data_IF_562459332248
#
_entry.id   IF_562459332248
#
_cell.length_a   1.000
_cell.length_b   1.000
_cell.length_c   1.000
_cell.angle_alpha   90.00
_cell.angle_beta   90.00
_cell.angle_gamma   90.00
#
_symmetry.space_group_name_H-M   'P 1'
#
loop_
_entity.id
_entity.type
_entity.pdbx_description
1 polymer ?
#
# COMPACT_ATOMS: atom_id res chain seq x y z
N UNK A 1 19.06 -4.16 -40.85
CA UNK A 1 19.47 -2.41 -39.72
C UNK A 1 18.36 -2.41 -38.59
N UNK A 2 17.97 -3.40 -38.11
CA UNK A 2 16.85 -3.35 -36.46
C UNK A 2 17.36 -2.19 -35.59
N UNK A 3 16.82 -0.99 -35.76
CA UNK A 3 17.17 -0.20 -34.46
C UNK A 3 16.61 -0.91 -33.37
N UNK A 4 17.53 -0.94 -32.19
CA UNK A 4 17.44 -1.48 -31.08
C UNK A 4 17.12 -0.16 -30.14
N UNK A 5 15.94 -0.17 -29.99
CA UNK A 5 15.44 1.15 -29.13
C UNK A 5 15.93 0.98 -27.18
N UNK A 6 17.12 1.60 -27.21
CA UNK A 6 17.15 1.42 -25.32
C UNK A 6 16.65 2.37 -24.96
N UNK A 7 15.38 1.34 -24.14
CA UNK A 7 15.02 2.13 -23.52
C UNK A 7 15.56 2.59 -21.60
N UNK A 8 16.00 3.45 -21.82
CA UNK A 8 16.92 4.08 -20.46
C UNK A 8 15.19 4.57 -19.68
N UNK A 9 15.19 3.76 -18.90
CA UNK A 9 14.09 3.60 -17.70
C UNK A 9 14.40 5.00 -16.69
N UNK A 10 14.39 5.94 -16.98
CA UNK A 10 14.16 7.01 -15.87
C UNK A 10 13.42 6.94 -14.64
N UNK A 11 13.51 6.47 -14.04
CA UNK A 11 13.15 6.40 -12.36
C UNK A 11 13.84 7.79 -11.64
N UNK A 12 12.93 8.59 -12.47
CA UNK A 12 12.52 9.90 -11.57
C UNK A 12 11.06 9.91 -10.75
N UNK A 13 10.66 8.70 -11.03
CA UNK A 13 9.42 8.19 -10.48
C UNK A 13 9.66 7.67 -8.65
N UNK A 14 10.82 7.26 -8.55
CA UNK A 14 10.81 6.50 -7.25
C UNK A 14 11.31 7.46 -6.36
N UNK A 15 11.64 8.42 -6.32
CA UNK A 15 12.30 9.71 -5.67
C UNK A 15 11.23 10.49 -5.04
N UNK A 16 10.00 10.51 -5.84
CA UNK A 16 8.67 11.42 -5.63
C UNK A 16 7.82 10.54 -4.40
N UNK A 17 8.05 9.39 -4.81
CA UNK A 17 7.28 8.64 -3.11
C UNK A 17 7.42 9.29 -2.06
N UNK A 18 8.68 9.77 -1.77
CA UNK A 18 8.85 10.55 -0.18
C UNK A 18 8.79 11.90 -0.24
N UNK A 19 7.62 12.46 0.44
CA UNK A 19 7.35 13.79 0.29
C UNK A 19 8.19 14.79 0.45
N UNK A 20 7.46 15.67 -0.06
CA UNK A 20 8.50 16.78 -0.21
C UNK A 20 9.22 17.66 1.27
N UNK A 21 10.75 16.83 1.47
CA UNK A 21 11.39 17.25 2.73
C UNK A 21 12.96 17.03 1.80
N UNK A 22 13.68 18.34 1.52
CA UNK A 22 14.67 18.20 1.14
C UNK A 22 15.77 17.11 0.39
N UNK A 23 15.33 17.92 -0.68
CA UNK A 23 16.92 17.34 -2.20
C UNK A 23 18.21 17.70 -0.93
N UNK A 24 18.97 16.16 -0.72
CA UNK A 24 20.21 16.46 -0.07
C UNK A 24 21.18 16.56 -1.39
N UNK A 25 22.19 17.57 -0.80
CA UNK A 25 23.35 17.28 -1.81
C UNK A 25 23.61 15.97 -2.15
N UNK A 26 23.68 15.21 -1.65
CA UNK A 26 24.19 13.14 -1.92
C UNK A 26 23.18 12.89 -2.55
N UNK A 27 21.76 13.39 -2.39
CA UNK A 27 20.79 12.72 -3.45
C UNK A 27 20.74 13.48 -4.88
N UNK A 28 21.32 15.02 -4.74
CA UNK A 28 21.89 15.22 -6.31
C UNK A 28 22.90 14.84 -7.11
N UNK A 29 24.16 14.35 -5.92
CA UNK A 29 25.24 13.72 -7.05
C UNK A 29 25.12 12.37 -7.53
N UNK A 30 24.29 11.49 -6.45
CA UNK A 30 23.46 10.36 -7.38
C UNK A 30 23.18 10.09 -8.77
N UNK A 31 21.82 11.58 -8.64
CA UNK A 31 21.44 11.48 -9.67
C UNK A 31 22.43 12.08 -10.94
N UNK A 32 23.00 12.87 -10.77
CA UNK A 32 23.96 13.36 -11.67
C UNK A 32 24.96 11.96 -12.06
N UNK A 33 25.44 11.38 -11.32
CA UNK A 33 26.17 9.93 -11.70
C UNK A 33 24.81 9.26 -12.73
N UNK A 34 24.14 8.75 -12.03
CA UNK A 34 22.91 8.00 -12.69
C UNK A 34 22.27 8.83 -14.31
N UNK A 35 22.39 10.14 -14.18
CA UNK A 35 22.31 10.13 -15.59
C UNK A 35 23.39 10.06 -16.78
N UNK A 36 24.75 10.58 -16.13
CA UNK A 36 26.28 10.68 -16.58
C UNK A 36 25.68 8.83 -17.18
N UNK A 37 25.47 7.91 -16.39
CA UNK A 37 25.56 6.55 -16.94
C UNK A 37 24.64 6.04 -17.93
N UNK A 38 23.62 6.86 -17.66
CA UNK A 38 22.90 6.57 -19.02
C UNK A 38 23.29 7.17 -20.13
N UNK A 39 23.40 8.33 -20.43
CA UNK A 39 24.45 9.00 -21.35
C UNK A 39 25.51 8.11 -21.80
N UNK A 40 26.21 7.42 -21.30
CA UNK A 40 27.30 6.51 -21.72
C UNK A 40 26.56 5.29 -22.47
N UNK A 41 25.42 4.69 -21.34
CA UNK A 41 24.85 3.56 -21.98
C UNK A 41 24.18 3.52 -22.91
N UNK A 42 23.59 5.14 -23.79
CA UNK A 42 23.34 5.61 -24.65
C UNK A 42 23.84 5.55 -26.07
N UNK A 43 25.22 5.88 -25.86
CA UNK A 43 26.15 6.00 -26.52
C UNK A 43 27.28 4.84 -26.77
N UNK A 44 26.46 4.11 -26.40
CA UNK A 44 27.52 2.33 -26.50
C UNK A 44 28.62 2.81 -25.85
N UNK A 45 29.24 3.24 -24.76
CA UNK A 45 30.02 3.59 -24.28
C UNK A 45 30.19 2.55 -23.13
N UNK A 46 30.33 0.78 -22.78
CA UNK A 46 29.80 0.51 -22.18
C UNK A 46 31.15 -0.10 -20.96
N UNK A 47 32.46 0.88 -21.54
CA UNK A 47 33.87 0.89 -20.52
C UNK A 47 33.25 2.28 -19.38
N UNK A 48 33.01 3.35 -20.37
CA UNK A 48 32.66 4.46 -19.52
C UNK A 48 31.56 4.26 -18.06
N UNK A 49 30.03 3.71 -18.77
CA UNK A 49 29.14 3.22 -18.20
C UNK A 49 29.21 2.44 -16.91
N UNK A 50 29.92 1.40 -16.96
CA UNK A 50 30.86 0.21 -16.12
C UNK A 50 31.35 1.29 -14.94
N UNK A 51 32.64 2.28 -15.69
CA UNK A 51 33.02 2.98 -14.51
C UNK A 51 32.28 3.89 -13.67
N UNK A 52 31.53 4.65 -14.15
CA UNK A 52 30.51 5.48 -13.59
C UNK A 52 29.36 4.41 -12.57
N UNK A 53 29.07 3.33 -13.14
CA UNK A 53 28.37 2.32 -12.24
C UNK A 53 28.93 2.25 -10.77
N UNK A 54 30.09 1.78 -11.05
CA UNK A 54 31.24 1.68 -9.99
C UNK A 54 31.59 2.67 -9.07
N UNK A 55 31.76 4.08 -9.46
CA UNK A 55 31.95 4.84 -9.04
C UNK A 55 30.57 5.21 -7.91
N UNK A 56 29.07 5.30 -8.88
CA UNK A 56 28.07 5.37 -8.15
C UNK A 56 28.10 4.55 -6.60
N UNK A 57 28.04 3.32 -6.80
CA UNK A 57 27.94 2.57 -5.84
C UNK A 57 28.99 2.80 -5.20
N UNK A 58 30.41 2.92 -5.25
CA UNK A 58 31.58 3.77 -4.26
C UNK A 58 30.74 4.90 -3.43
N UNK A 59 30.57 5.95 -3.98
CA UNK A 59 29.92 7.11 -3.51
C UNK A 59 29.01 6.75 -2.84
N UNK A 60 27.63 5.99 -2.85
CA UNK A 60 26.48 5.94 -2.27
C UNK A 60 26.82 5.18 -0.64
N UNK A 61 27.81 3.87 -1.13
CA UNK A 61 28.28 3.48 -0.05
C UNK A 61 29.19 4.55 1.16
N UNK A 62 29.45 5.25 0.63
CA UNK A 62 30.43 5.68 1.83
C UNK A 62 29.40 7.13 1.92
N UNK A 63 28.38 7.29 2.10
CA UNK A 63 27.45 8.14 2.52
C UNK A 63 26.76 7.63 3.89
N UNK A 64 26.39 8.70 5.05
CA UNK A 64 25.44 8.31 5.65
C UNK A 64 24.35 9.14 5.47
N UNK A 65 23.16 9.08 4.71
CA UNK A 65 22.72 10.20 4.21
C UNK A 65 21.10 9.34 4.84
N UNK A 66 20.31 9.68 5.69
CA UNK A 66 19.04 9.04 5.92
C UNK A 66 17.89 9.18 4.69
N UNK A 67 18.22 10.06 4.30
CA UNK A 67 16.92 9.93 2.83
C UNK A 67 17.73 9.65 1.69
N UNK A 68 18.92 9.08 1.54
CA UNK A 68 19.44 7.92 0.24
C UNK A 68 18.72 6.79 0.14
N UNK A 69 18.00 6.30 -0.31
CA UNK A 69 17.53 4.73 -0.57
C UNK A 69 18.95 4.24 -1.17
N UNK A 70 19.84 3.59 -0.55
CA UNK A 70 20.97 2.67 -1.05
C UNK A 70 20.69 1.70 -1.96
N UNK A 71 19.51 1.01 -1.67
CA UNK A 71 19.41 -0.53 -2.09
C UNK A 71 18.90 0.23 -3.55
N UNK A 72 17.92 0.82 -3.08
CA UNK A 72 17.23 1.96 -4.78
C UNK A 72 18.60 1.80 -5.86
N UNK A 73 19.24 2.39 -4.96
CA UNK A 73 20.74 3.00 -6.38
C UNK A 73 21.52 1.76 -6.21
N UNK A 74 21.58 0.88 -5.90
CA UNK A 74 22.46 -0.36 -5.99
C UNK A 74 21.62 -1.27 -6.86
N UNK A 75 20.46 -1.35 -6.43
CA UNK A 75 19.53 -2.22 -7.64
C UNK A 75 19.53 -1.65 -9.21
N UNK A 76 18.95 -0.74 -8.86
CA UNK A 76 19.51 0.06 -10.26
C UNK A 76 21.01 -0.17 -11.47
N UNK A 77 22.07 0.25 -10.37
CA UNK A 77 23.26 0.24 -10.63
C UNK A 77 23.62 -1.53 -11.03
N UNK A 78 23.53 -2.18 -10.52
CA UNK A 78 23.25 -3.38 -10.81
C UNK A 78 22.75 -4.11 -11.74
N UNK A 79 21.62 -4.30 -12.33
CA UNK A 79 20.78 -4.30 -13.69
C UNK A 79 21.51 -2.98 -14.71
N UNK A 80 21.76 -2.03 -14.42
CA UNK A 80 22.17 -1.51 -15.79
C UNK A 80 23.78 -2.09 -15.87
N UNK A 81 24.12 -2.48 -14.92
CA UNK A 81 25.52 -3.75 -15.14
C UNK A 81 25.27 -4.95 -15.39
N UNK A 82 24.18 -5.84 -15.46
CA UNK A 82 24.22 -7.31 -16.19
C UNK A 82 23.46 -6.43 -17.32
N UNK A 83 23.31 -5.21 -17.62
CA UNK A 83 22.88 -5.05 -19.33
C UNK A 83 23.82 -5.07 -20.13
N UNK A 84 24.83 -4.34 -19.53
CA UNK A 84 26.22 -3.86 -20.11
C UNK A 84 26.89 -5.19 -20.03
N UNK A 85 26.96 -6.14 -19.07
CA UNK A 85 28.01 -7.35 -19.67
C UNK A 85 27.62 -8.42 -20.48
N UNK A 86 26.17 -8.73 -20.30
CA UNK A 86 25.21 -9.29 -21.62
C UNK A 86 25.41 -9.36 -23.05
N UNK A 87 25.77 -7.44 -23.27
CA UNK A 87 26.11 -6.73 -24.44
C UNK A 87 26.93 -7.15 -24.65
N UNK A 88 28.22 -6.80 -23.78
CA UNK A 88 29.54 -7.93 -24.05
C UNK A 88 29.72 -8.88 -24.27
N UNK A 89 28.62 -9.99 -24.10
CA UNK A 89 28.85 -11.42 -24.30
C UNK A 89 29.22 -11.91 -22.86
N UNK A 90 29.39 -11.22 -21.83
CA UNK A 90 29.95 -11.89 -20.71
C UNK A 90 28.70 -12.67 -19.99
N UNK A 91 28.30 -13.56 -20.33
CA UNK A 91 26.96 -14.18 -19.89
C UNK A 91 27.11 -14.08 -17.91
N UNK A 92 28.50 -14.71 -17.26
CA UNK A 92 28.32 -15.21 -15.93
C UNK A 92 28.71 -14.14 -15.29
N UNK A 93 29.37 -12.90 -15.94
CA UNK A 93 29.37 -12.03 -15.28
C UNK A 93 27.75 -11.27 -15.06
N UNK A 94 27.15 -10.93 -16.27
CA UNK A 94 25.77 -10.38 -16.37
C UNK A 94 24.89 -11.05 -15.75
N UNK A 95 24.91 -12.05 -15.39
CA UNK A 95 24.04 -13.37 -14.29
C UNK A 95 24.04 -12.82 -12.78
N UNK A 96 25.68 -12.69 -12.80
CA UNK A 96 26.03 -12.26 -11.08
C UNK A 96 25.49 -10.98 -10.73
N UNK A 97 25.40 -9.95 -11.85
CA UNK A 97 25.32 -8.61 -11.75
C UNK A 97 24.05 -8.17 -11.35
N UNK A 98 22.85 -9.24 -12.61
CA UNK A 98 21.46 -9.45 -12.09
C UNK A 98 21.19 -9.72 -10.65
N UNK A 99 21.76 -10.38 -10.10
CA UNK A 99 21.87 -11.44 -8.95
C UNK A 99 21.73 -10.24 -7.76
N UNK A 100 23.07 -9.71 -7.76
CA UNK A 100 22.88 -8.39 -7.18
C UNK A 100 22.23 -7.40 -7.29
N UNK A 101 21.77 -7.41 -8.23
CA UNK A 101 20.71 -6.39 -8.55
C UNK A 101 19.32 -6.35 -7.66
N UNK A 102 18.66 -8.06 -7.71
CA UNK A 102 17.54 -8.82 -7.06
C UNK A 102 17.98 -8.89 -5.95
N UNK A 103 18.84 -9.36 -5.43
CA UNK A 103 19.44 -8.83 -3.76
C UNK A 103 19.71 -7.67 -2.64
N UNK A 104 19.36 -6.35 -3.96
CA UNK A 104 19.00 -5.04 -3.78
C UNK A 104 18.05 -4.45 -3.73
N UNK A 105 17.13 -5.54 -4.22
CA UNK A 105 15.53 -5.19 -4.23
C UNK A 105 15.36 -4.78 -5.72
N UNK A 106 15.68 -5.17 -6.33
CA UNK A 106 15.20 -4.84 -8.44
C UNK A 106 13.98 -5.70 -7.78
N UNK A 107 12.84 -4.97 -8.45
CA UNK A 107 11.63 -5.57 -8.17
C UNK A 107 10.79 -6.06 -9.78
N UNK A 108 11.31 -5.21 -11.35
CA UNK A 108 10.50 -5.27 -12.32
C UNK A 108 10.78 -6.40 -13.26
N UNK A 109 10.57 -7.54 -12.52
CA UNK A 109 10.60 -9.19 -13.75
C UNK A 109 10.06 -8.87 -14.95
N UNK A 110 8.53 -8.14 -14.92
CA UNK A 110 8.25 -7.93 -16.21
C UNK A 110 9.12 -7.01 -17.47
N UNK A 111 9.63 -6.55 -16.91
CA UNK A 111 10.76 -5.36 -17.71
C UNK A 111 12.12 -6.55 -17.94
N UNK A 112 12.52 -6.98 -16.75
CA UNK A 112 13.96 -7.84 -17.35
C UNK A 112 13.40 -9.17 -18.28
N UNK A 113 12.26 -9.54 -18.14
CA UNK A 113 12.00 -10.44 -18.90
C UNK A 113 11.53 -10.08 -20.85
N UNK A 114 11.22 -8.78 -20.89
CA UNK A 114 11.47 -8.03 -22.13
C UNK A 114 12.65 -7.55 -22.56
N UNK A 115 13.42 -7.20 -21.58
CA UNK A 115 14.59 -6.55 -22.12
C UNK A 115 15.51 -7.16 -23.08
N UNK A 116 15.81 -6.64 -24.39
CA UNK A 116 16.49 -7.21 -25.04
C UNK A 116 18.45 -7.53 -24.76
N UNK A 117 18.53 -6.30 -23.79
CA UNK A 117 20.26 -6.16 -23.50
C UNK A 117 20.48 -7.26 -22.78
N UNK A 118 19.92 -8.15 -21.92
CA UNK A 118 19.76 -9.24 -21.30
C UNK A 118 19.48 -10.26 -22.34
N UNK A 119 19.62 -10.49 -23.32
CA UNK A 119 18.96 -11.25 -24.31
C UNK A 119 19.42 -12.89 -24.17
N UNK A 120 21.00 -12.44 -23.69
CA UNK A 120 22.22 -13.86 -23.72
C UNK A 120 21.83 -14.92 -22.57
N UNK A 121 21.37 -13.84 -21.57
CA UNK A 121 20.65 -15.11 -20.42
C UNK A 121 19.49 -15.11 -20.07
N UNK A 122 18.49 -14.57 -20.68
CA UNK A 122 17.15 -14.88 -20.96
C UNK A 122 16.87 -16.59 -20.09
N UNK A 123 17.79 -17.25 -21.27
CA UNK A 123 17.42 -18.76 -21.30
C UNK A 123 18.32 -19.92 -20.49
N UNK A 124 18.64 -18.83 -19.47
CA UNK A 124 19.68 -19.45 -18.11
C UNK A 124 18.88 -19.82 -17.06
N UNK A 125 18.97 -21.35 -16.32
CA UNK A 125 18.19 -21.07 -15.67
C UNK A 125 18.41 -20.31 -14.07
N UNK A 126 19.68 -19.63 -13.70
CA UNK A 126 19.99 -19.02 -13.05
C UNK A 126 19.30 -17.20 -13.09
N UNK A 127 19.40 -16.81 -14.04
CA UNK A 127 18.12 -15.87 -13.99
C UNK A 127 16.63 -16.17 -14.32
N UNK A 128 16.39 -17.36 -14.62
CA UNK A 128 15.21 -18.26 -14.38
C UNK A 128 14.83 -18.01 -13.47
N UNK A 129 15.88 -18.28 -11.97
CA UNK A 129 15.83 -18.20 -10.67
C UNK A 129 15.41 -16.84 -10.31
N UNK A 130 16.50 -16.08 -10.24
CA UNK A 130 16.41 -14.96 -9.73
C UNK A 130 14.83 -14.00 -10.60
N UNK A 131 14.00 -14.37 -11.77
CA UNK A 131 13.30 -13.84 -12.15
C UNK A 131 12.07 -14.20 -11.27
N UNK A 132 11.81 -15.55 -10.81
CA UNK A 132 11.40 -16.51 -9.53
C UNK A 132 11.52 -15.51 -8.50
N UNK A 133 12.39 -15.05 -8.03
CA UNK A 133 12.68 -14.53 -6.86
C UNK A 133 11.93 -13.02 -6.60
N UNK A 134 12.07 -12.37 -7.93
CA UNK A 134 11.30 -11.34 -7.68
C UNK A 134 9.77 -11.51 -7.74
N UNK A 135 9.70 -12.62 -9.00
CA UNK A 135 8.15 -12.55 -8.72
C UNK A 135 7.06 -13.08 -7.10
N UNK A 136 7.96 -13.49 -6.60
CA UNK A 136 7.45 -13.94 -4.85
C UNK A 136 7.57 -12.96 -4.27
N UNK A 137 7.96 -11.58 -4.50
CA UNK A 137 8.39 -10.44 -3.45
C UNK A 137 7.62 -8.84 -4.10
N UNK A 138 7.38 -9.07 -5.13
CA UNK A 138 6.85 -7.95 -6.21
C UNK A 138 6.40 -8.00 -7.05
N UNK A 139 6.03 -9.20 -7.65
CA UNK A 139 4.42 -9.40 -8.12
C UNK A 139 3.33 -9.73 -7.27
N UNK A 140 2.62 -8.50 -6.82
CA UNK A 140 1.35 -9.04 -6.09
C UNK A 140 0.40 -10.01 -6.00
N UNK A 141 -0.23 -9.53 -7.27
CA UNK A 141 -1.20 -10.53 -7.92
C UNK A 141 -0.60 -11.96 -7.71
N UNK A 142 0.68 -12.49 -7.85
CA UNK A 142 1.28 -13.82 -7.46
C UNK A 142 0.98 -13.73 -6.27
N UNK A 143 2.05 -12.73 -5.43
CA UNK A 143 2.34 -13.45 -3.95
C UNK A 143 1.04 -13.85 -3.17
N UNK A 144 -0.35 -12.41 -3.34
CA UNK A 144 -1.05 -13.03 -2.77
C UNK A 144 -2.22 -14.26 -3.02
N UNK A 145 -2.03 -14.73 -4.48
CA UNK A 145 -2.58 -15.90 -5.03
C UNK A 145 -1.72 -17.13 -4.58
N UNK A 146 -0.52 -17.21 -3.89
CA UNK A 146 0.27 -18.23 -3.59
C UNK A 146 0.80 -17.70 -1.98
N UNK A 147 -0.46 -16.97 -1.19
CA UNK A 147 -0.67 -16.68 0.26
C UNK A 147 -0.73 -17.52 1.48
N UNK A 148 -1.78 -18.70 0.45
CA UNK A 148 -2.02 -20.20 1.45
C UNK A 148 -3.68 -19.68 1.52
N UNK A 149 -4.31 -21.12 1.78
CA UNK A 149 -5.81 -20.49 2.04
C UNK A 149 -5.99 -20.09 3.63
N UNK A 150 -6.88 -19.18 4.07
CA UNK A 150 -7.56 -19.28 5.33
C UNK A 150 -8.11 -20.71 6.20
N UNK A 151 -7.31 -20.89 7.14
CA UNK A 151 -7.43 -22.50 7.59
C UNK A 151 -8.47 -21.97 8.38
N UNK A 152 -9.83 -22.39 8.39
CA UNK A 152 -11.03 -22.19 8.74
C UNK A 152 -11.39 -23.07 10.30
N UNK A 153 -10.33 -24.16 9.60
CA UNK A 153 -10.58 -25.30 11.19
C UNK A 153 -9.54 -24.89 12.15
N UNK A 154 -9.20 -23.47 12.66
CA UNK A 154 -8.52 -23.45 13.42
C UNK A 154 -9.24 -23.20 14.65
N UNK A 155 -8.74 -23.35 16.17
CA UNK A 155 -9.89 -23.25 17.00
C UNK A 155 -10.17 -21.77 17.23
N UNK A 156 -10.70 -21.18 16.60
CA UNK A 156 -10.89 -19.53 17.48
C UNK A 156 -11.75 -19.41 18.31
N UNK A 157 -12.50 -20.57 18.65
CA UNK A 157 -13.37 -20.59 20.08
C UNK A 157 -12.87 -19.75 20.89
N UNK A 158 -11.91 -19.66 21.48
CA UNK A 158 -11.68 -18.72 22.86
C UNK A 158 -11.56 -17.35 21.61
N UNK A 159 -10.84 -16.85 20.89
CA UNK A 159 -11.05 -15.51 20.21
C UNK A 159 -12.58 -14.64 20.99
N UNK A 160 -12.13 -12.96 21.03
CA UNK A 160 -13.15 -12.44 21.91
C UNK A 160 -14.09 -11.95 20.59
N UNK A 161 -15.62 -11.77 20.70
CA UNK A 161 -16.04 -11.26 19.64
C UNK A 161 -15.49 -9.66 19.40
N UNK A 162 -15.83 -8.96 18.21
CA UNK A 162 -16.14 -7.81 18.04
C UNK A 162 -17.03 -7.12 18.63
N UNK A 163 -17.03 -6.21 19.37
CA UNK A 163 -18.40 -4.82 19.76
C UNK A 163 -17.56 -3.62 19.39
N UNK A 164 -18.95 -2.87 18.91
CA UNK A 164 -19.17 -1.70 18.59
C UNK A 164 -20.15 -0.69 19.39
N UNK A 165 -19.49 0.40 19.74
CA UNK A 165 -20.08 1.41 20.70
C UNK A 165 -21.32 1.53 20.09
N UNK A 166 -22.18 2.27 21.07
CA UNK A 166 -23.85 2.18 20.69
C UNK A 166 -23.85 4.14 20.05
N UNK A 167 -24.56 4.17 19.48
CA UNK A 167 -25.24 5.37 18.47
C UNK A 167 -25.48 6.50 19.60
N UNK A 168 -25.90 5.37 20.86
CA UNK A 168 -26.68 5.97 22.02
C UNK A 168 -25.59 6.85 23.03
N UNK A 169 -23.93 6.61 22.70
CA UNK A 169 -23.30 7.16 24.03
C UNK A 169 -22.83 8.52 23.60
N UNK A 170 -23.08 9.07 24.62
CA UNK A 170 -22.90 10.22 24.86
C UNK A 170 -21.22 11.33 23.70
N UNK A 171 -20.81 10.50 24.05
CA UNK A 171 -19.76 11.12 23.01
C UNK A 171 -20.10 10.64 21.52
N UNK A 172 -21.07 10.13 21.21
CA UNK A 172 -21.02 9.91 19.40
C UNK A 172 -22.47 10.59 19.24
N UNK A 173 -23.45 11.01 20.37
CA UNK A 173 -24.40 12.34 20.06
C UNK A 173 -23.90 13.48 20.14
N UNK A 174 -22.63 13.54 21.01
CA UNK A 174 -22.21 14.79 20.56
C UNK A 174 -21.76 15.49 19.91
N UNK A 175 -20.99 14.22 18.51
CA UNK A 175 -20.43 14.11 17.73
C UNK A 175 -21.15 14.72 16.60
N UNK A 176 -22.11 13.53 16.72
CA UNK A 176 -22.94 13.64 14.88
C UNK A 176 -24.08 15.14 15.52
N UNK A 177 -23.98 15.54 16.61
CA UNK A 177 -24.93 17.26 16.64
C UNK A 177 -23.73 18.17 16.07
N UNK A 178 -22.51 17.97 16.81
CA UNK A 178 -21.29 19.07 16.35
C UNK A 178 -21.18 19.20 14.93
N UNK A 179 -20.57 17.59 14.49
CA UNK A 179 -20.76 17.95 13.29
C UNK A 179 -21.65 17.70 11.98
N UNK A 180 -23.22 18.24 12.78
CA UNK A 180 -24.48 17.65 12.17
C UNK A 180 -24.54 16.81 10.86
N UNK A 181 -23.88 15.75 11.17
CA UNK A 181 -23.80 14.50 10.61
C UNK A 181 -24.95 14.41 9.99
N UNK A 182 -25.93 14.37 10.13
CA UNK A 182 -27.44 13.87 9.45
C UNK A 182 -27.50 14.74 7.81
N UNK A 183 -27.11 16.17 8.57
CA UNK A 183 -27.50 17.01 7.18
C UNK A 183 -26.28 16.22 5.97
N UNK A 184 -25.17 16.09 6.26
CA UNK A 184 -24.25 15.68 6.04
C UNK A 184 -24.36 14.38 5.06
N UNK A 185 -24.93 13.28 5.72
CA UNK A 185 -25.06 11.91 5.11
C UNK A 185 -26.62 12.02 4.29
N UNK A 186 -27.44 13.04 4.53
CA UNK A 186 -29.00 13.63 3.85
C UNK A 186 -29.73 12.49 3.97
N UNK A 187 -30.80 12.48 3.01
CA UNK A 187 -32.12 11.99 3.19
C UNK A 187 -31.67 10.40 1.93
N UNK A 188 -31.24 10.24 1.45
CA UNK A 188 -30.96 9.46 0.62
C UNK A 188 -30.88 7.53 0.96
N UNK A 189 -30.56 6.71 0.55
CA UNK A 189 -30.45 5.53 0.83
C UNK A 189 -29.46 5.52 1.59
N UNK A 190 -29.29 3.75 2.67
CA UNK A 190 -27.77 3.80 3.07
C UNK A 190 -26.46 4.03 2.61
N UNK A 191 -26.55 3.72 1.10
CA UNK A 191 -25.16 3.33 0.62
C UNK A 191 -24.98 4.67 0.49
N UNK A 192 -25.99 5.47 0.04
CA UNK A 192 -25.97 7.13 -0.37
C UNK A 192 -25.25 8.06 0.69
N UNK A 193 -25.65 7.47 1.82
CA UNK A 193 -25.26 7.88 3.40
C UNK A 193 -24.06 7.43 3.64
N UNK A 194 -23.56 6.42 3.95
CA UNK A 194 -21.93 5.57 3.49
C UNK A 194 -20.91 6.76 2.68
N UNK A 195 -21.61 6.44 1.78
CA UNK A 195 -20.72 7.32 0.69
C UNK A 195 -20.58 8.94 0.85
N UNK A 196 -21.67 9.42 1.57
CA UNK A 196 -22.08 11.28 1.73
C UNK A 196 -20.72 11.04 2.91
N UNK A 197 -20.85 10.28 4.03
CA UNK A 197 -20.10 10.56 5.07
C UNK A 197 -18.61 10.57 4.82
N UNK A 198 -18.37 9.77 3.65
CA UNK A 198 -16.87 9.04 3.03
C UNK A 198 -16.55 10.14 2.32
N UNK A 199 -17.06 10.81 1.65
CA UNK A 199 -16.22 11.90 0.91
C UNK A 199 -16.30 13.36 1.48
N UNK A 200 -17.61 13.57 2.98
CA UNK A 200 -17.18 14.69 3.94
C UNK A 200 -15.95 14.88 4.13
N UNK A 201 -15.63 13.64 4.86
CA UNK A 201 -14.27 13.21 5.34
C UNK A 201 -12.98 13.37 4.40
N UNK A 202 -13.31 12.80 3.41
CA UNK A 202 -12.16 12.54 2.34
C UNK A 202 -12.30 14.54 1.85
N UNK A 203 -12.94 15.36 1.77
CA UNK A 203 -12.65 16.53 1.29
C UNK A 203 -12.95 17.88 3.08
N UNK A 204 -12.61 17.12 4.29
CA UNK A 204 -12.34 18.03 4.85
C UNK A 204 -11.03 17.82 5.79
N UNK A 205 -10.58 17.03 5.68
CA UNK A 205 -8.84 16.98 5.67
C UNK A 205 -8.25 16.61 4.29
N UNK A 206 -6.85 16.93 4.54
CA UNK A 206 -5.84 16.32 3.06
C UNK A 206 -5.14 15.17 4.20
N UNK A 207 -4.89 14.37 3.23
CA UNK A 207 -3.83 13.43 3.10
C UNK A 207 -2.90 13.76 3.08
N UNK A 208 -1.44 13.10 4.58
CA UNK A 208 -0.42 13.32 4.78
C UNK A 208 0.44 12.21 5.27
N UNK A 209 0.93 11.15 4.36
CA UNK A 209 1.07 9.90 5.26
C UNK A 209 2.34 9.98 5.64
N UNK A 210 3.34 11.14 5.30
CA UNK A 210 4.08 11.38 6.53
C UNK A 210 3.75 12.46 7.79
N UNK A 211 2.48 12.91 8.38
CA UNK A 211 2.38 13.60 9.07
C UNK A 211 2.61 13.37 9.93
N UNK A 212 2.89 14.13 11.60
CA UNK A 212 3.38 13.62 12.95
C UNK A 212 1.64 12.97 13.51
N UNK A 213 1.95 11.95 13.92
CA UNK A 213 0.76 11.62 14.74
C UNK A 213 -0.31 12.96 15.99
N UNK A 214 -1.21 13.57 16.04
CA UNK A 214 -1.39 14.56 16.86
C UNK A 214 -1.53 13.85 18.21
N UNK A 215 -1.14 14.43 19.56
CA UNK A 215 -1.74 13.78 20.87
C UNK A 215 -3.58 13.15 20.99
N UNK A 216 -4.14 13.68 20.70
CA UNK A 216 -5.90 13.54 20.23
C UNK A 216 -5.82 12.84 19.04
N UNK A 217 -6.57 12.00 19.13
CA UNK A 217 -6.95 11.12 17.44
C UNK A 217 -8.02 10.73 17.24
N UNK A 218 -9.49 11.64 18.09
CA UNK A 218 -10.51 11.51 17.80
C UNK A 218 -11.28 13.04 17.18
N UNK A 219 -12.35 12.23 16.22
CA UNK A 219 -12.53 13.02 15.05
C UNK A 219 -13.05 15.04 15.67
N UNK A 220 -13.17 15.28 16.93
CA UNK A 220 -13.39 16.50 17.06
C UNK A 220 -11.95 17.38 16.27
N UNK A 221 -10.64 16.15 17.61
CA UNK A 221 -8.82 16.77 17.50
C UNK A 221 -8.35 16.96 16.66
N UNK A 222 -8.65 15.46 15.51
CA UNK A 222 -8.40 15.63 14.15
C UNK A 222 -8.80 16.89 13.48
N UNK A 223 -9.96 17.07 13.35
CA UNK A 223 -10.58 17.99 12.30
C UNK A 223 -9.98 19.29 12.91
N UNK A 224 -10.09 19.80 14.46
CA UNK A 224 -9.49 21.01 14.79
C UNK A 224 -7.72 20.96 14.49
N UNK A 225 -7.31 20.17 14.37
CA UNK A 225 -5.65 20.14 14.43
C UNK A 225 -5.59 20.73 12.93
N UNK A 226 -6.02 19.86 12.23
CA UNK A 226 -6.01 20.12 9.84
C UNK A 226 -6.19 21.31 9.95
N UNK A 227 -7.55 21.94 10.66
CA UNK A 227 -8.02 23.34 10.23
C UNK A 227 -6.70 24.26 10.86
N UNK A 228 -6.30 24.68 12.26
CA UNK A 228 -5.55 25.35 12.93
C UNK A 228 -4.09 25.96 12.71
N UNK A 229 -3.75 23.99 12.38
CA UNK A 229 -2.22 23.78 11.92
C UNK A 229 -2.39 24.00 10.23
N UNK A 230 -3.38 24.01 9.54
CA UNK A 230 -3.51 24.15 7.95
C UNK A 230 -2.69 22.73 7.39
N UNK A 231 -2.67 21.29 8.06
CA UNK A 231 -1.95 20.69 7.76
C UNK A 231 -2.84 19.50 7.49
N UNK A 232 -2.27 18.47 7.20
CA UNK A 232 -2.93 17.14 6.75
C UNK A 232 -2.64 15.86 7.77
N UNK A 233 -3.31 15.08 7.60
CA UNK A 233 -3.15 13.51 8.20
C UNK A 233 -3.40 12.37 7.49
N UNK A 234 -2.39 11.10 7.84
CA UNK A 234 -2.20 10.40 7.65
C UNK A 234 -4.06 9.42 7.58
N UNK A 235 -3.62 8.03 6.42
CA UNK A 235 -4.83 7.03 6.47
C UNK A 235 -5.63 7.06 7.82
N UNK A 236 -4.50 6.72 8.37
CA UNK A 236 -5.45 5.79 9.38
C UNK A 236 -6.18 6.97 10.89
N UNK A 237 -5.82 8.09 10.87
CA UNK A 237 -6.05 9.01 11.20
C UNK A 237 -7.80 9.83 10.38
N UNK A 238 -8.00 9.67 9.14
CA UNK A 238 -8.90 9.53 8.16
C UNK A 238 -9.74 8.41 8.49
N UNK A 239 -9.54 7.33 8.53
CA UNK A 239 -10.58 6.12 8.73
C UNK A 239 -10.41 6.15 10.07
N UNK A 240 -9.71 6.83 10.96
CA UNK A 240 -10.52 7.25 12.69
C UNK A 240 -12.15 8.35 12.64
N UNK A 241 -11.46 9.28 12.15
CA UNK A 241 -12.77 10.04 11.74
C UNK A 241 -13.98 9.64 11.30
N UNK A 242 -13.68 8.83 9.58
CA UNK A 242 -14.86 8.48 9.42
C UNK A 242 -15.24 7.29 10.30
N UNK A 243 -14.65 6.06 10.92
CA UNK A 243 -15.22 5.32 11.59
C UNK A 243 -16.07 5.84 13.06
N UNK A 244 -15.99 6.98 13.79
CA UNK A 244 -16.29 7.73 14.88
C UNK A 244 -17.71 8.16 14.02
N UNK A 245 -17.69 8.71 12.63
CA UNK A 245 -18.94 9.08 12.05
C UNK A 245 -19.98 8.16 12.00
N UNK A 246 -19.37 7.04 11.29
CA UNK A 246 -20.45 5.76 11.20
C UNK A 246 -21.00 5.46 12.14
N UNK A 247 -20.35 5.45 13.30
CA UNK A 247 -20.68 4.89 14.42
C UNK A 247 -22.08 5.77 15.08
N UNK A 248 -21.42 7.15 14.97
CA UNK A 248 -22.16 7.82 15.53
C UNK A 248 -23.33 8.13 14.51
N UNK A 249 -23.56 7.72 13.32
CA UNK A 249 -24.78 7.66 12.56
C UNK A 249 -25.64 6.39 12.65
N UNK A 250 -24.41 5.52 13.36
CA UNK A 250 -25.60 4.08 13.58
C UNK A 250 -25.46 2.36 12.99
N UNK A 251 -24.53 3.14 12.46
CA UNK A 251 -23.66 2.15 11.06
C UNK A 251 -22.80 1.62 12.26
N UNK A 252 -22.76 0.08 11.98
CA UNK A 252 -21.17 -0.85 12.23
C UNK A 252 -20.18 -0.61 11.41
N UNK A 253 -19.00 -0.16 11.66
CA UNK A 253 -18.13 0.01 10.67
C UNK A 253 -16.40 -0.47 12.15
N UNK A 254 -15.74 -0.81 11.21
CA UNK A 254 -14.55 -0.92 11.77
C UNK A 254 -12.98 0.19 11.02
N UNK A 255 -12.39 0.56 11.45
CA UNK A 255 -11.16 0.90 10.28
C UNK A 255 -10.10 -0.47 10.47
N UNK A 256 -9.51 -0.68 9.19
CA UNK A 256 -8.94 -1.59 9.12
C UNK A 256 -7.69 -1.46 8.13
N UNK A 257 -6.58 -1.78 9.65
CA UNK A 257 -5.38 -1.77 8.78
C UNK A 257 -5.10 -3.17 7.51
N UNK A 258 -5.05 -2.57 6.26
CA UNK A 258 -4.56 -3.63 5.05
C UNK A 258 -2.54 -3.82 5.43
N UNK A 259 -2.46 -4.81 5.29
CA UNK A 259 -0.60 -5.00 5.84
C UNK A 259 -0.39 -5.45 4.26
N UNK A 260 1.14 -5.45 3.98
CA UNK A 260 2.15 -6.09 2.92
C UNK A 260 2.40 -7.27 3.80
N UNK A 261 2.99 -8.37 2.58
CA UNK A 261 3.39 -9.16 3.19
C UNK A 261 5.12 -9.13 4.13
N UNK A 262 5.95 -7.80 3.27
CA UNK A 262 6.85 -7.66 3.82
C UNK A 262 7.03 -7.28 5.52
N UNK A 263 7.11 -7.82 6.54
CA UNK A 263 7.94 -6.52 7.39
C UNK A 263 7.99 -5.28 7.01
N UNK A 264 8.98 -5.42 6.76
CA UNK A 264 10.16 -4.27 6.50
C UNK A 264 9.18 -3.01 5.91
N UNK A 265 7.88 -3.37 4.65
CA UNK A 265 7.24 -2.76 4.06
C UNK A 265 6.71 -1.52 4.82
N UNK A 266 6.55 -0.89 5.77
CA UNK A 266 5.84 -0.39 6.78
C UNK A 266 4.92 0.95 5.51
N UNK A 267 4.99 0.39 4.31
CA UNK A 267 3.62 1.26 3.84
C UNK A 267 2.45 0.25 3.34
N UNK A 268 1.76 0.50 4.67
CA UNK A 268 0.48 -0.05 5.06
C UNK A 268 -0.67 1.07 4.54
N UNK A 269 -1.65 0.47 4.44
CA UNK A 269 -3.18 1.34 4.06
C UNK A 269 -4.16 0.91 5.20
N UNK A 270 -4.78 2.20 5.98
CA UNK A 270 -6.16 2.05 6.63
C UNK A 270 -7.22 2.78 5.70
N UNK A 271 -8.49 1.53 6.06
CA UNK A 271 -9.60 2.03 5.03
C UNK A 271 -10.58 2.01 6.33
N UNK A 272 -11.52 1.73 6.22
CA UNK A 272 -13.11 1.93 6.52
C UNK A 272 -13.59 0.48 6.36
N UNK A 273 -13.93 -0.51 7.06
CA UNK A 273 -15.04 -1.42 6.23
C UNK A 273 -16.89 -0.74 7.33
N UNK A 274 -17.50 -1.13 6.69
CA UNK A 274 -19.07 -0.26 7.26
C UNK A 274 -20.02 -1.37 6.64
N UNK A 275 -21.05 -2.08 7.52
CA UNK A 275 -21.69 -3.14 7.27
C UNK A 275 -22.95 -2.42 6.51
N UNK A 276 -23.45 -2.68 5.16
CA UNK A 276 -24.64 -2.38 4.83
C UNK A 276 -25.89 -3.60 4.78
N UNK A 277 -26.88 -3.07 5.71
CA UNK A 277 -27.92 -4.29 6.19
C UNK A 277 -28.92 -3.98 4.92
N UNK A 278 -28.96 -2.76 4.19
CA UNK A 278 -29.30 -3.28 2.44
C UNK A 278 -28.68 -4.64 1.62
N UNK A 279 -27.67 -4.45 1.52
CA UNK A 279 -26.77 -5.66 0.88
C UNK A 279 -26.18 -6.84 1.91
N UNK A 280 -26.59 -6.64 3.02
CA UNK A 280 -26.22 -8.03 4.00
C UNK A 280 -24.76 -8.23 3.75
N UNK A 281 -23.91 -7.48 3.84
CA UNK A 281 -22.40 -7.54 4.00
C UNK A 281 -21.59 -5.98 4.06
N UNK A 282 -20.11 -6.28 4.50
CA UNK A 282 -19.12 -5.59 4.69
C UNK A 282 -19.13 -4.86 3.15
N UNK A 283 -18.90 -3.44 3.17
CA UNK A 283 -18.54 -2.61 2.51
C UNK A 283 -17.15 -2.01 2.72
N UNK A 284 -16.03 -1.83 1.38
CA UNK A 284 -14.76 -1.08 2.04
C UNK A 284 -15.60 0.64 1.59
N UNK A 285 -14.48 1.32 2.67
CA UNK A 285 -14.90 3.23 2.12
C UNK A 285 -13.35 3.48 2.83
N UNK A 286 -12.62 3.93 1.43
CA UNK A 286 -11.55 4.78 1.74
C UNK A 286 -11.36 6.25 1.83
N UNK A 287 -11.16 6.50 2.91
CA UNK A 287 -11.45 8.58 3.29
C UNK A 287 -10.38 8.99 2.43
N UNK A 288 -9.23 8.30 2.25
CA UNK A 288 -8.05 8.75 1.54
C UNK A 288 -7.78 9.14 0.37
N UNK A 289 -8.65 8.04 -0.48
CA UNK A 289 -9.01 7.89 -1.74
C UNK A 289 -10.50 8.50 -2.45
N UNK A 290 -11.24 8.42 -1.34
CA UNK A 290 -12.18 8.44 -1.41
C UNK A 290 -12.69 7.15 -2.84
N UNK A 291 -12.16 6.26 -2.41
CA UNK A 291 -12.23 4.70 -2.81
C UNK A 291 -13.35 3.78 -2.29
N UNK A 292 -13.86 2.86 -3.89
CA UNK A 292 -15.11 2.11 -3.16
C UNK A 292 -14.62 0.91 -4.25
N UNK A 293 -14.47 -0.18 -3.58
CA UNK A 293 -14.25 -1.23 -4.72
C UNK A 293 -16.08 -1.76 -5.18
N UNK A 294 -15.85 -2.55 -6.63
CA UNK A 294 -17.14 -3.19 -7.17
C UNK A 294 -16.34 -4.52 -7.99
N UNK A 295 -17.45 -5.19 -7.93
CA UNK A 295 -16.95 -5.89 -9.32
C UNK A 295 -17.91 -5.52 -10.44
N UNK A 296 -17.76 -6.87 -11.33
CA UNK A 296 -18.08 -6.58 -12.99
C UNK A 296 -19.28 -6.04 -13.60
N UNK A 297 -20.29 -6.16 -12.32
CA UNK A 297 -21.93 -5.64 -12.29
C UNK A 297 -22.16 -4.90 -11.68
N UNK A 298 -20.85 -3.96 -10.96
CA UNK A 298 -21.34 -2.64 -10.21
C UNK A 298 -21.10 -3.02 -9.06
N UNK A 299 -21.25 -4.22 -8.11
CA UNK A 299 -21.58 -4.19 -6.90
C UNK A 299 -20.39 -3.94 -5.68
N UNK A 300 -20.95 -3.34 -5.02
CA UNK A 300 -19.95 -2.66 -3.65
C UNK A 300 -19.13 -3.90 -3.30
N UNK A 301 -17.74 -4.12 -2.69
CA UNK A 301 -17.29 -5.03 -2.11
C UNK A 301 -16.90 -4.51 -0.83
N UNK A 302 -16.79 -5.80 -0.09
CA UNK A 302 -15.82 -5.55 1.01
C UNK A 302 -13.96 -5.74 0.78
N UNK A 303 -13.29 -5.51 1.85
CA UNK A 303 -11.83 -6.25 1.46
C UNK A 303 -11.43 -7.51 1.31
N UNK A 304 -12.60 -8.16 2.30
CA UNK A 304 -12.47 -9.58 2.43
C UNK A 304 -13.09 -10.27 0.80
N UNK A 305 -13.97 -9.37 0.39
CA UNK A 305 -14.53 -10.27 -1.30
C UNK A 305 -13.35 -9.68 -2.38
N UNK A 306 -12.87 -8.26 -2.26
CA UNK A 306 -12.13 -7.55 -2.64
C UNK A 306 -10.50 -8.59 -3.21
N UNK A 307 -10.07 -8.70 -1.85
CA UNK A 307 -9.00 -10.28 -1.52
C UNK A 307 -9.12 -11.00 -2.33
N UNK A 308 -10.67 -12.19 -2.64
CA UNK A 308 -10.58 -13.36 -2.57
C UNK A 308 -10.62 -13.35 -4.36
N UNK A 309 -11.39 -12.07 -4.94
CA UNK A 309 -11.45 -12.18 -6.36
C UNK A 309 -10.18 -11.51 -7.04
N UNK A 310 -8.93 -10.93 -6.18
CA UNK A 310 -7.94 -10.91 -6.69
C UNK A 310 -7.14 -12.22 -6.34
N UNK A 311 -7.14 -13.07 -5.61
CA UNK A 311 -6.56 -14.63 -5.13
C UNK A 311 -7.14 -15.26 -6.57
N UNK A 312 -8.61 -14.84 -6.79
CA UNK A 312 -8.82 -15.80 -7.83
C UNK A 312 -8.68 -15.36 -9.48
N UNK A 313 -7.40 -14.22 -9.09
CA UNK A 313 -7.46 -13.56 -10.35
C UNK A 313 -8.58 -13.03 -11.35
N UNK A 314 -9.95 -12.75 -10.55
CA UNK A 314 -11.19 -11.60 -11.25
C UNK A 314 -10.73 -10.46 -11.40
N UNK A 315 -11.33 -9.70 -11.96
CA UNK A 315 -10.90 -8.38 -12.08
C UNK A 315 -12.27 -7.82 -10.65
N UNK A 316 -12.17 -6.35 -10.44
CA UNK A 316 -12.08 -5.76 -9.40
C UNK A 316 -11.82 -4.01 -9.85
N UNK A 317 -12.78 -2.92 -9.74
CA UNK A 317 -13.08 -2.05 -10.31
C UNK A 317 -13.23 -0.84 -9.02
N UNK A 318 -12.49 0.61 -9.53
CA UNK A 318 -12.68 1.57 -8.50
C UNK A 318 -13.70 2.55 -9.20
N UNK A 319 -14.20 3.18 -8.28
CA UNK A 319 -15.26 4.24 -8.74
C UNK A 319 -14.73 5.42 -9.16
N UNK A 320 -15.17 5.88 -10.40
CA UNK A 320 -14.57 6.89 -11.36
C UNK A 320 -14.06 8.33 -10.30
N UNK A 321 -15.05 8.80 -9.49
CA UNK A 321 -14.81 9.64 -8.43
C UNK A 321 -13.40 9.64 -7.56
N UNK A 322 -12.47 8.45 -7.64
CA UNK A 322 -11.53 7.99 -6.71
C UNK A 322 -10.02 9.45 -7.17
N UNK A 323 -9.55 9.60 -6.06
CA UNK A 323 -8.86 10.76 -6.14
C UNK A 323 -8.10 10.85 -5.13
N UNK A 324 -6.89 11.51 -4.64
CA UNK A 324 -5.69 11.61 -4.09
C UNK A 324 -5.55 13.49 -3.78
N UNK A 325 -6.08 13.91 -2.99
CA UNK A 325 -6.12 15.42 -2.49
C UNK A 325 -6.62 16.20 -3.94
N UNK A 326 -7.65 15.81 -4.28
CA UNK A 326 -7.86 16.84 -5.84
C UNK A 326 -7.41 15.89 -6.91
N UNK A 327 -6.53 14.66 -6.86
CA UNK A 327 -5.99 14.52 -8.10
C UNK A 327 -6.21 12.91 -8.29
N UNK A 328 -7.05 13.50 -9.48
CA UNK A 328 -7.84 11.77 -9.91
C UNK A 328 -6.65 10.26 -9.72
N UNK A 329 -7.01 9.54 -9.10
CA UNK A 329 -5.97 8.00 -9.00
C UNK A 329 -6.93 7.12 -10.08
N UNK A 330 -5.36 6.54 -10.34
CA UNK A 330 -5.75 5.72 -11.44
C UNK A 330 -6.13 4.25 -10.82
N UNK A 331 -7.19 3.68 -11.55
CA UNK A 331 -7.82 2.49 -11.47
C UNK A 331 -6.68 1.01 -10.89
N UNK A 332 -5.92 1.33 -12.39
CA UNK A 332 -4.94 0.16 -12.27
C UNK A 332 -3.78 0.22 -10.97
N UNK A 333 -3.43 1.48 -10.62
CA UNK A 333 -2.37 1.96 -9.74
C UNK A 333 -3.27 1.94 -8.31
N UNK A 334 -4.06 2.21 -8.03
CA UNK A 334 -4.60 2.06 -6.45
C UNK A 334 -5.06 0.30 -6.92
N UNK A 335 -5.53 -0.25 -7.32
CA UNK A 335 -5.53 -1.40 -7.20
C UNK A 335 -4.15 -2.46 -7.18
N UNK A 336 -2.87 -2.40 -7.87
CA UNK A 336 -2.25 -2.93 -7.42
C UNK A 336 -1.42 -2.52 -6.20
N UNK A 337 -1.23 -0.98 -5.57
CA UNK A 337 -1.34 -0.56 -4.09
C UNK A 337 -1.99 -1.31 -3.32
N UNK A 338 -3.81 -1.49 -3.44
CA UNK A 338 -4.04 -2.14 -2.64
C UNK A 338 -3.52 -3.73 -2.47
N UNK A 339 -3.34 -4.86 -3.68
CA UNK A 339 -3.21 -5.85 -3.44
C UNK A 339 -1.83 -6.18 -2.69
N UNK A 340 -0.81 -5.45 -3.09
CA UNK A 340 0.34 -5.40 -1.90
C UNK A 340 -0.28 -5.55 -0.59
N UNK A 341 -1.47 -4.38 -0.36
CA UNK A 341 -1.46 -4.53 1.27
C UNK A 341 -2.67 -5.64 1.59
N UNK A 342 -3.01 -5.99 0.77
CA UNK A 342 -4.54 -7.23 1.10
C UNK A 342 -4.03 -8.86 1.65
N UNK A 343 -2.53 -8.50 1.91
CA UNK A 343 -2.13 -10.20 1.95
C UNK A 343 -2.68 -10.60 3.05
N UNK A 344 -2.94 -9.57 4.84
CA UNK A 344 -3.05 -9.71 5.78
C UNK A 344 -4.01 -8.73 6.32
N UNK A 345 -4.34 -8.46 7.04
CA UNK A 345 -5.52 -8.16 7.80
C UNK A 345 -5.60 -7.47 9.65
N UNK A 346 -5.39 -6.16 10.44
CA UNK A 346 -5.75 -6.18 11.24
C UNK A 346 -6.84 -4.89 11.82
N UNK A 347 -7.73 -5.51 12.75
CA UNK A 347 -8.28 -4.11 13.07
C UNK A 347 -8.34 -4.35 14.74
N UNK A 348 -8.99 -2.85 15.33
CA UNK A 348 -8.97 -3.00 16.96
C UNK A 348 -10.34 -3.87 17.39
N UNK A 349 -10.30 -4.67 18.15
CA UNK A 349 -11.70 -5.75 18.66
C UNK A 349 -12.90 -4.61 19.29
N UNK A 350 -12.61 -3.33 19.26
CA UNK A 350 -13.22 -2.22 20.50
C UNK A 350 -13.63 -1.58 18.93
N UNK A 351 -14.32 -1.63 18.14
CA UNK A 351 -14.99 -0.43 17.45
C UNK A 351 -15.28 0.72 18.22
N UNK A 352 -14.55 1.93 19.02
CA UNK A 352 -15.32 2.23 19.83
C UNK A 352 -14.70 4.04 19.51
N UNK A 353 -15.21 5.11 19.75
CA UNK A 353 -14.75 6.59 20.06
C UNK A 353 -13.33 6.35 20.91
N UNK A 354 -12.48 7.61 19.94
CA UNK A 354 -11.27 7.51 20.59
C UNK A 354 -10.38 6.67 20.80
N UNK A 355 -10.44 5.86 20.35
CA UNK A 355 -9.92 4.47 20.27
C UNK A 355 -7.82 4.91 20.07
N UNK A 356 -7.53 5.60 19.06
CA UNK A 356 -6.00 5.66 18.59
C UNK A 356 -5.52 6.84 19.45
N UNK A 357 -6.35 7.66 20.45
CA UNK A 357 -5.74 8.35 21.87
C UNK A 357 -4.81 7.33 22.79
N UNK A 358 -6.22 6.77 23.51
CA UNK A 358 -5.72 5.89 24.27
C UNK A 358 -5.32 4.33 23.79
N UNK A 359 -4.32 4.09 23.92
CA UNK A 359 -3.45 2.64 24.11
C UNK A 359 -3.97 1.87 24.44
N UNK A 360 -3.78 1.88 25.82
CA UNK A 360 -3.90 1.00 26.89
C UNK A 360 -4.99 0.87 26.64
N UNK A 361 -5.01 -0.88 26.45
CA UNK A 361 -6.47 -1.73 26.91
C UNK A 361 -7.16 -2.33 25.64
N UNK A 362 -6.25 -1.19 24.13
CA UNK A 362 -6.94 -1.54 23.06
C UNK A 362 -6.34 -2.94 22.53
N UNK A 363 -6.95 -3.65 22.00
CA UNK A 363 -6.51 -5.20 21.65
C UNK A 363 -6.89 -5.25 20.17
N UNK A 364 -5.88 -5.82 19.65
CA UNK A 364 -6.72 -5.96 17.94
C UNK A 364 -6.35 -7.44 17.41
N UNK A 365 -7.51 -7.95 16.41
CA UNK A 365 -7.30 -8.66 15.77
C UNK A 365 -6.85 -8.58 14.22
N UNK A 366 -6.07 -9.89 14.06
CA UNK A 366 -5.35 -10.04 13.05
C UNK A 366 -6.25 -11.18 12.55
N UNK A 367 -6.14 -11.23 10.98
CA UNK A 367 -6.51 -11.96 10.53
C UNK A 367 -5.31 -13.00 8.95
N UNK A 368 -5.05 -13.74 9.07
CA UNK A 368 -3.62 -14.06 9.01
C UNK A 368 -3.78 -15.96 7.80
N UNK A 369 -3.47 -15.53 6.17
CA UNK A 369 -3.61 -16.27 5.37
C UNK A 369 -2.46 -17.58 6.24
N UNK A 370 -2.52 -19.02 5.68
CA UNK A 370 -1.89 -19.70 5.61
C UNK A 370 -1.23 -20.06 6.36
N UNK A 371 0.12 -20.00 6.62
CA UNK A 371 1.17 -20.09 7.68
C UNK A 371 2.41 -19.30 8.37
N UNK A 372 1.16 -18.13 7.62
CA UNK A 372 2.27 -16.78 8.03
C UNK A 372 1.98 -16.27 9.05
N UNK A 373 3.45 -15.58 9.60
CA UNK A 373 3.10 -15.17 11.53
C UNK A 373 3.67 -13.73 11.40
N UNK A 374 3.24 -13.10 11.41
CA UNK A 374 2.65 -11.31 12.17
C UNK A 374 3.96 -11.31 13.18
N UNK A 375 4.34 -9.87 13.31
CA UNK A 375 5.35 -9.43 14.11
C UNK A 375 4.59 -8.91 15.41
N UNK A 376 3.43 -9.22 15.30
CA UNK A 376 2.63 -8.76 16.51
C UNK A 376 2.39 -9.88 17.28
N UNK A 377 2.18 -9.42 18.62
CA UNK A 377 1.29 -10.60 19.62
C UNK A 377 0.00 -10.12 20.02
N UNK A 378 -0.37 -9.43 19.02
CA UNK A 378 -2.80 -9.23 19.14
C UNK A 378 -2.66 -11.02 19.33
N UNK A 379 -4.43 -11.02 19.14
CA UNK A 379 -5.09 -11.57 18.92
C UNK A 379 -5.03 -12.16 17.17
N UNK A 380 -4.92 -13.76 16.84
CA UNK A 380 -4.97 -14.42 15.52
C UNK A 380 -5.98 -15.24 14.86
N UNK A 381 -6.80 -14.89 14.11
CA UNK A 381 -7.66 -15.42 13.36
C UNK A 381 -7.29 -16.02 12.35
N UNK A 382 -7.28 -16.85 11.59
CA UNK A 382 -6.99 -17.69 10.53
C UNK A 382 -8.77 -18.31 9.80
N UNK A 383 -10.01 -17.58 10.53
CA UNK A 383 -10.76 -18.06 10.24
C UNK A 383 -11.95 -16.65 9.37
N UNK A 384 -12.34 -16.44 8.17
CA UNK A 384 -12.13 -15.25 7.44
C UNK A 384 -13.93 -15.42 7.91
N UNK A 385 -14.46 -16.27 8.12
CA UNK A 385 -16.32 -16.51 8.13
C UNK A 385 -16.29 -15.76 9.62
N UNK A 386 -15.14 -16.26 10.40
CA UNK A 386 -15.63 -15.68 11.80
C UNK A 386 -15.24 -13.95 11.62
N UNK A 387 -14.03 -13.78 11.30
CA UNK A 387 -13.84 -12.40 10.76
C UNK A 387 -14.61 -10.92 9.80
N UNK A 388 -14.91 -12.15 8.65
CA UNK A 388 -15.82 -11.29 8.30
C UNK A 388 -17.36 -11.11 8.59
N UNK A 389 -17.63 -11.79 9.77
CA UNK A 389 -19.23 -12.08 10.10
C UNK A 389 -20.04 -11.03 10.21
N UNK A 390 -21.57 -11.71 9.50
CA UNK A 390 -22.25 -9.81 10.06
C UNK A 390 -21.75 -9.59 11.80
N UNK A 391 -21.64 -8.38 11.79
CA UNK A 391 -21.55 -7.66 13.47
C UNK A 391 -23.23 -8.34 14.03
N UNK A 392 -23.31 -8.46 15.25
CA UNK A 392 -24.16 -7.76 16.16
C UNK A 392 -24.51 -7.11 17.02
#
# INVERSE_FOLDING_TARGET
>A
MTRTKIFVFTLLSAFCAAGLHGQSAVTDSVSVLLKKTNAAMKARDYAESARLIDQTIAYTKAQNDPYLNKNAVYALSYYNLACIQALEGKKEAAIEAFTKAVDSGYGNFRWALKDTDLKIIQDDPAFAAQIQRIRENYDYPYVLSHSGAYKGDAPDADLPPFTYLSQNDPRLVSLRKTLKLDSIAGSGDEISKIKNLCLWVHNAVRHDGGAENPKEKNAPALLKVCKEENRGINCRMMSTILNECYLAMGFKSRFMTCMPKDENDFDCHVVNIVWSDSLGKWIMADPTFYAFFSDDKGELMGIGDARQALVEGKQIHLNPEANWNGQKKNEAEYIAYMTKNFYWFMCPLDSTYDTETVRKGVYYMQLLPGDFKSPSNDYISRDPARFWARPE
#
